data_IF_524486912194
#
_entry.id   IF_524486912194
#
_cell.length_a   1.000
_cell.length_b   1.000
_cell.length_c   1.000
_cell.angle_alpha   90.00
_cell.angle_beta   90.00
_cell.angle_gamma   90.00
#
_symmetry.space_group_name_H-M   'P 1'
#
loop_
_entity.id
_entity.type
_entity.pdbx_description
1 polymer ?
#
# COMPACT_ATOMS: atom_id res chain seq x y z
N UNK A 1 -11.40 12.69 -11.04
CA UNK A 1 -11.27 11.70 -10.64
C UNK A 1 -10.37 11.36 -10.00
N UNK A 2 -10.77 10.05 -8.77
CA UNK A 2 -9.84 9.55 -8.23
C UNK A 2 -9.04 8.68 -8.61
N UNK A 3 -7.18 8.74 -8.54
CA UNK A 3 -6.62 7.86 -9.03
C UNK A 3 -5.57 7.18 -8.09
N UNK A 4 -5.55 5.73 -8.70
CA UNK A 4 -4.66 4.51 -7.73
C UNK A 4 -3.73 4.40 -8.37
N UNK A 5 -2.61 4.71 -8.13
CA UNK A 5 -1.47 3.76 -8.46
C UNK A 5 -0.98 2.41 -7.95
N UNK A 6 -1.14 1.53 -9.23
CA UNK A 6 -0.52 0.66 -9.07
C UNK A 6 0.55 -0.01 -9.25
N UNK A 7 1.54 -0.30 -8.32
CA UNK A 7 2.96 -0.52 -8.40
C UNK A 7 2.97 -2.68 -9.04
N UNK A 8 3.41 -2.36 -9.78
CA UNK A 8 3.79 -3.65 -10.82
C UNK A 8 5.36 -4.23 -11.11
N UNK A 9 5.78 -5.41 -10.53
CA UNK A 9 6.98 -5.97 -11.30
C UNK A 9 6.51 -7.73 -12.12
N UNK A 10 5.32 -7.81 -12.29
CA UNK A 10 4.36 -8.77 -13.07
C UNK A 10 4.74 -9.96 -12.55
N UNK A 11 5.05 -9.99 -11.46
CA UNK A 11 5.04 -11.05 -10.28
C UNK A 11 3.38 -11.86 -9.87
N UNK A 12 3.77 -13.46 -10.07
CA UNK A 12 2.39 -14.00 -9.41
C UNK A 12 1.42 -13.27 -8.54
N UNK A 13 2.70 -12.79 -7.53
CA UNK A 13 2.05 -11.57 -6.20
C UNK A 13 1.72 -9.89 -7.22
N UNK A 14 2.13 -9.51 -7.42
CA UNK A 14 1.67 -7.98 -8.23
C UNK A 14 0.52 -8.36 -9.39
N UNK A 15 0.15 -10.17 -9.93
CA UNK A 15 -1.35 -10.04 -10.89
C UNK A 15 -2.37 -10.29 -9.49
N UNK A 16 -1.74 -11.39 -8.31
CA UNK A 16 -2.99 -10.96 -7.41
C UNK A 16 -3.81 -9.34 -6.51
N UNK A 17 -2.74 -8.90 -6.21
CA UNK A 17 -3.00 -7.62 -6.08
C UNK A 17 -3.79 -6.67 -6.78
N UNK A 18 -3.37 -6.87 -8.52
CA UNK A 18 -3.92 -6.30 -9.43
C UNK A 18 -5.89 -6.45 -9.57
N UNK A 19 -5.90 -7.84 -9.12
CA UNK A 19 -7.57 -7.61 -8.57
C UNK A 19 -8.33 -7.21 -7.19
N UNK A 20 -7.51 -6.65 -6.35
CA UNK A 20 -7.76 -5.70 -5.75
C UNK A 20 -7.61 -4.51 -6.33
N UNK A 21 -6.58 -3.98 -6.66
CA UNK A 21 -7.10 -2.86 -7.37
C UNK A 21 -7.86 -2.33 -8.35
N UNK A 22 -8.30 -3.58 -9.25
CA UNK A 22 -9.35 -3.46 -9.75
C UNK A 22 -10.69 -3.22 -9.14
N UNK A 23 -11.04 -4.05 -7.71
CA UNK A 23 -12.29 -3.94 -6.88
C UNK A 23 -12.34 -2.77 -6.16
N UNK A 24 -11.34 -2.30 -5.73
CA UNK A 24 -11.22 -1.19 -5.19
C UNK A 24 -11.61 -0.12 -6.36
N UNK A 25 -11.09 0.18 -7.34
CA UNK A 25 -11.49 1.18 -8.54
C UNK A 25 -12.83 1.30 -8.90
N UNK A 26 -13.38 -0.11 -8.95
CA UNK A 26 -15.12 -0.52 -9.56
C UNK A 26 -15.77 0.55 -8.35
N UNK A 27 -15.56 0.09 -6.88
CA UNK A 27 -16.17 0.61 -5.47
C UNK A 27 -15.95 2.13 -5.75
N UNK A 28 -14.81 2.70 -6.19
CA UNK A 28 -14.42 4.07 -5.87
C UNK A 28 -14.99 5.10 -7.15
N UNK A 29 -15.00 4.19 -8.11
CA UNK A 29 -15.09 4.94 -9.39
C UNK A 29 -13.76 5.65 -9.63
N UNK A 30 -12.64 5.16 -9.04
CA UNK A 30 -11.15 5.52 -10.13
C UNK A 30 -10.73 5.29 -11.20
N UNK A 31 -9.62 5.73 -11.45
CA UNK A 31 -8.73 5.01 -12.42
C UNK A 31 -7.66 4.56 -12.04
N UNK A 32 -6.82 4.00 -12.74
CA UNK A 32 -5.85 3.05 -12.53
C UNK A 32 -4.31 3.34 -13.06
N UNK A 33 -3.30 4.06 -13.20
CA UNK A 33 -2.47 3.90 -13.36
C UNK A 33 -1.11 2.81 -12.69
N UNK A 34 -1.06 1.65 -14.04
CA UNK A 34 -0.27 0.72 -13.69
C UNK A 34 1.07 1.66 -13.85
N UNK A 35 1.98 1.38 -12.94
CA UNK A 35 3.47 1.66 -13.12
C UNK A 35 4.69 0.55 -13.27
N UNK A 36 5.34 0.25 -13.87
CA UNK A 36 6.24 -0.47 -14.02
C UNK A 36 7.41 0.18 -13.98
N UNK A 37 8.67 -0.03 -13.17
CA UNK A 37 9.57 0.86 -12.71
C UNK A 37 11.41 -0.25 -12.93
N UNK A 38 12.13 0.39 -14.24
CA UNK A 38 13.15 -0.67 -14.63
C UNK A 38 14.31 0.08 -13.88
N UNK A 39 15.46 -0.52 -13.83
CA UNK A 39 16.46 0.11 -13.24
C UNK A 39 17.82 0.08 -14.28
N UNK A 40 17.38 0.39 -15.09
CA UNK A 40 18.61 0.86 -16.90
C UNK A 40 19.51 1.53 -15.86
N UNK A 41 21.02 1.43 -15.69
CA UNK A 41 21.88 1.81 -15.24
C UNK A 41 22.06 2.76 -16.22
N UNK A 42 22.41 4.15 -15.80
CA UNK A 42 22.64 5.78 -16.24
C UNK A 42 24.07 5.16 -16.93
N UNK A 43 24.84 4.96 -17.79
CA UNK A 43 26.07 4.77 -18.27
C UNK A 43 26.31 6.23 -17.64
N UNK A 44 27.50 6.08 -16.51
CA UNK A 44 28.08 7.26 -15.67
C UNK A 44 29.34 8.21 -17.27
N UNK A 45 28.99 9.11 -17.31
CA UNK A 45 28.99 10.08 -18.35
C UNK A 45 30.50 10.17 -18.21
N UNK A 46 31.76 9.07 -17.84
CA UNK A 46 33.30 9.13 -17.89
C UNK A 46 33.75 8.47 -18.44
N UNK A 47 33.44 8.89 -19.88
CA UNK A 47 34.14 8.38 -21.23
C UNK A 47 34.24 9.49 -22.09
N UNK A 48 35.28 10.00 -22.32
CA UNK A 48 36.04 11.22 -22.96
C UNK A 48 35.62 10.78 -24.30
N UNK A 49 35.29 9.75 -25.00
CA UNK A 49 35.43 9.59 -26.85
C UNK A 49 34.25 9.34 -27.40
N UNK A 50 33.96 10.46 -28.34
CA UNK A 50 32.49 10.42 -29.14
C UNK A 50 32.27 8.98 -29.43
N UNK A 51 33.05 8.00 -30.39
CA UNK A 51 32.71 6.59 -30.01
C UNK A 51 32.21 6.04 -29.35
N UNK A 52 32.09 6.22 -28.32
CA UNK A 52 32.06 5.28 -26.98
C UNK A 52 30.67 5.54 -26.63
N UNK A 53 30.30 6.96 -26.93
CA UNK A 53 29.07 7.53 -26.50
C UNK A 53 28.09 7.38 -27.44
N UNK A 54 28.24 7.18 -28.68
CA UNK A 54 27.20 6.58 -29.86
C UNK A 54 27.65 4.98 -29.63
N UNK A 55 28.05 4.31 -29.20
CA UNK A 55 27.91 2.80 -28.79
C UNK A 55 27.31 2.84 -27.30
N UNK A 56 27.39 3.42 -26.13
CA UNK A 56 26.36 3.35 -25.06
C UNK A 56 25.17 4.15 -25.49
N UNK A 57 24.45 4.81 -26.38
CA UNK A 57 23.69 5.33 -26.83
C UNK A 57 22.98 4.05 -27.34
N UNK A 58 23.29 3.89 -28.41
CA UNK A 58 22.93 2.44 -29.36
C UNK A 58 22.73 1.35 -28.06
N UNK A 59 23.21 1.05 -27.56
CA UNK A 59 23.22 -0.23 -26.19
C UNK A 59 21.87 0.61 -25.62
N UNK A 60 21.74 1.27 -24.74
CA UNK A 60 20.44 2.41 -24.35
C UNK A 60 19.58 2.60 -24.85
N UNK A 61 19.65 2.53 -25.79
CA UNK A 61 18.08 2.25 -26.74
C UNK A 61 17.54 1.20 -27.36
N UNK A 62 18.71 0.50 -27.22
CA UNK A 62 18.33 -1.35 -27.65
C UNK A 62 17.60 -2.08 -26.32
N UNK A 63 18.34 -1.26 -24.75
CA UNK A 63 17.91 -2.31 -23.85
C UNK A 63 16.59 -1.46 -23.60
N UNK A 64 16.29 -0.03 -23.87
CA UNK A 64 15.07 0.53 -23.72
C UNK A 64 14.00 0.00 -24.43
N UNK A 65 14.12 -0.05 -26.16
CA UNK A 65 13.36 -0.93 -26.85
C UNK A 65 12.61 -2.80 -26.34
N UNK A 66 13.84 -3.03 -25.98
CA UNK A 66 13.83 -4.70 -25.16
C UNK A 66 12.82 -4.16 -23.73
N UNK A 67 13.12 -3.01 -23.27
CA UNK A 67 12.33 -3.52 -22.13
C UNK A 67 10.63 -2.95 -22.14
N UNK A 68 10.98 -2.13 -23.59
CA UNK A 68 9.15 -1.95 -23.61
C UNK A 68 8.30 -3.11 -24.03
N UNK A 69 9.26 -4.04 -24.93
CA UNK A 69 8.89 -4.94 -25.61
C UNK A 69 8.41 -6.12 -24.68
N UNK A 70 8.93 -6.41 -23.54
CA UNK A 70 8.95 -6.95 -22.61
C UNK A 70 7.61 -6.60 -21.38
N UNK A 71 7.60 -5.36 -21.38
CA UNK A 71 6.58 -4.54 -20.70
C UNK A 71 5.38 -4.69 -21.53
N UNK A 72 4.78 -4.64 -22.85
CA UNK A 72 3.84 -4.68 -23.33
C UNK A 72 3.87 -6.26 -23.50
N UNK A 73 4.18 -7.31 -23.56
CA UNK A 73 3.63 -8.67 -23.35
C UNK A 73 2.97 -9.03 -22.24
N UNK A 74 3.89 -7.94 -21.15
CA UNK A 74 3.51 -8.68 -19.33
C UNK A 74 1.71 -7.66 -19.82
N UNK A 75 1.89 -6.51 -19.70
CA UNK A 75 0.63 -5.71 -19.55
C UNK A 75 -0.16 -6.08 -20.01
N UNK A 76 -0.65 -6.43 -21.54
CA UNK A 76 -1.47 -7.25 -22.15
C UNK A 76 -2.11 -9.00 -20.83
N UNK A 77 -0.97 -9.26 -19.92
CA UNK A 77 -1.34 -9.95 -18.98
C UNK A 77 -2.33 -9.67 -17.73
N UNK A 78 -2.18 -8.19 -17.32
CA UNK A 78 -2.42 -7.82 -16.43
C UNK A 78 -4.45 -7.46 -17.32
N UNK A 79 -4.02 -7.26 -18.59
CA UNK A 79 -5.33 -6.62 -19.50
C UNK A 79 -6.44 -7.75 -19.45
N UNK A 80 -5.80 -8.98 -19.74
CA UNK A 80 -6.54 -10.02 -19.88
C UNK A 80 -7.29 -10.34 -18.08
N UNK A 81 -6.30 -10.16 -17.58
CA UNK A 81 -7.38 -10.06 -15.71
C UNK A 81 -8.35 -9.58 -15.56
N UNK A 82 -8.51 -8.19 -16.39
CA UNK A 82 -9.42 -6.97 -16.13
C UNK A 82 -10.29 -7.66 -16.84
N UNK A 83 -10.10 -8.26 -18.08
CA UNK A 83 -11.52 -8.91 -18.77
C UNK A 83 -11.82 -10.23 -17.51
N UNK A 84 -11.39 -10.74 -17.44
CA UNK A 84 -11.64 -12.00 -16.33
C UNK A 84 -12.82 -12.05 -15.54
N UNK A 85 -11.94 -10.63 -14.86
CA UNK A 85 -13.14 -10.31 -13.86
C UNK A 85 -14.27 -8.95 -13.98
N UNK A 86 -14.60 -9.27 -15.62
CA UNK A 86 -15.78 -8.66 -15.89
C UNK A 86 -15.56 -7.22 -15.60
N UNK A 87 -14.64 -5.88 -15.03
CA UNK A 87 -14.08 -5.08 -14.82
C UNK A 87 -14.13 -4.04 -15.96
N UNK A 88 -14.90 -3.97 -17.07
CA UNK A 88 -14.52 -3.54 -18.19
C UNK A 88 -14.72 -1.70 -18.24
N UNK A 89 -15.42 -1.36 -17.15
CA UNK A 89 -15.60 -0.04 -17.33
C UNK A 89 -14.67 0.88 -16.08
N UNK A 90 -13.27 -0.10 -15.46
CA UNK A 90 -12.23 0.82 -14.82
C UNK A 90 -11.05 1.24 -15.95
N UNK A 91 -11.05 2.60 -16.01
CA UNK A 91 -9.84 2.75 -16.93
C UNK A 91 -8.75 2.82 -16.08
N UNK A 92 -7.74 2.18 -17.22
CA UNK A 92 -6.34 1.82 -17.08
C UNK A 92 -5.28 2.25 -17.46
N UNK A 93 -4.23 3.16 -17.44
CA UNK A 93 -3.35 3.59 -17.67
C UNK A 93 -2.09 2.94 -17.25
N UNK A 94 -0.73 2.20 -18.84
CA UNK A 94 0.01 1.88 -18.41
C UNK A 94 1.31 2.99 -18.72
N UNK A 95 2.10 2.46 -17.65
CA UNK A 95 3.64 4.10 -17.38
C UNK A 95 4.34 2.84 -17.20
N UNK A 96 5.52 3.50 -18.34
CA UNK A 96 6.68 2.85 -17.45
C UNK A 96 8.38 3.86 -17.67
N UNK A 97 8.36 3.61 -16.03
CA UNK A 97 9.25 4.68 -15.87
C UNK A 97 11.03 4.13 -15.44
N UNK A 98 12.20 4.86 -15.43
CA UNK A 98 13.31 4.09 -15.23
C UNK A 98 13.97 4.56 -14.37
N UNK A 99 14.77 4.58 -13.36
CA UNK A 99 15.42 5.24 -11.94
C UNK A 99 14.98 4.56 -10.73
N UNK A 100 15.50 5.33 -9.60
CA UNK A 100 15.71 4.87 -8.52
C UNK A 100 14.03 4.68 -7.68
N UNK A 101 13.83 3.82 -7.50
CA UNK A 101 12.54 3.06 -7.27
C UNK A 101 11.58 4.01 -6.60
N UNK A 102 12.20 4.43 -5.27
CA UNK A 102 11.45 5.36 -4.26
C UNK A 102 11.58 7.07 -4.84
N UNK A 103 12.06 7.08 -5.24
CA UNK A 103 11.90 8.36 -6.06
C UNK A 103 10.90 8.63 -7.51
N UNK A 104 11.08 7.98 -8.38
CA UNK A 104 10.37 7.56 -9.34
C UNK A 104 8.84 6.75 -8.73
N UNK A 105 8.69 6.87 -7.79
CA UNK A 105 7.47 6.55 -7.26
C UNK A 105 6.81 7.55 -6.47
N UNK A 106 7.47 8.41 -5.41
CA UNK A 106 7.17 9.30 -5.03
C UNK A 106 6.68 10.94 -5.95
N UNK A 107 7.63 10.90 -7.08
CA UNK A 107 7.42 11.90 -7.88
C UNK A 107 6.05 11.57 -8.29
N UNK A 108 5.99 10.62 -8.98
CA UNK A 108 4.31 10.12 -9.87
C UNK A 108 3.38 10.22 -9.44
N UNK A 109 3.62 10.20 -7.80
CA UNK A 109 2.67 10.33 -6.82
C UNK A 109 2.09 12.01 -7.16
N UNK A 110 2.89 12.14 -6.75
CA UNK A 110 2.91 14.37 -6.61
C UNK A 110 2.69 14.56 -8.16
N UNK A 111 3.17 14.18 -8.89
CA UNK A 111 2.92 14.74 -10.26
C UNK A 111 1.43 14.18 -11.05
N UNK A 112 0.74 13.30 -10.49
CA UNK A 112 -0.29 12.54 -11.12
C UNK A 112 -1.39 12.64 -10.05
N UNK A 113 -1.75 13.37 -9.07
CA UNK A 113 -2.84 13.81 -7.75
C UNK A 113 -3.04 12.24 -7.43
N UNK A 114 -1.77 11.04 -7.22
CA UNK A 114 -2.49 9.75 -6.84
C UNK A 114 -3.10 10.18 -5.39
N UNK A 115 -4.06 8.85 -5.51
CA UNK A 115 -5.11 9.06 -3.91
C UNK A 115 -4.55 7.84 -2.83
N UNK A 116 -4.17 6.91 -3.58
CA UNK A 116 -4.04 5.59 -2.86
C UNK A 116 -3.07 4.71 -3.61
N UNK A 117 -1.93 4.27 -3.04
CA UNK A 117 -1.19 3.01 -3.40
C UNK A 117 -1.17 2.21 -3.68
N UNK A 118 -1.64 1.20 -4.76
CA UNK A 118 -1.56 -0.36 -4.53
C UNK A 118 -0.67 -1.27 -4.63
N UNK A 119 0.00 -2.01 -3.96
CA UNK A 119 1.32 -3.17 -4.67
C UNK A 119 1.04 -4.56 -4.17
N UNK A 120 1.39 -5.23 -4.43
CA UNK A 120 1.78 -6.73 -4.05
C UNK A 120 3.04 -6.91 -3.09
N UNK A 121 2.59 -7.25 -1.93
CA UNK A 121 4.33 -7.61 -1.08
C UNK A 121 4.51 -9.35 -1.27
N UNK A 122 5.75 -9.50 -1.31
CA UNK A 122 5.94 -11.12 -1.07
C UNK A 122 6.26 -11.03 0.29
N UNK A 123 4.96 -12.22 0.88
CA UNK A 123 4.61 -11.92 2.33
C UNK A 123 5.93 -12.43 3.49
N UNK A 124 5.99 -12.19 4.64
CA UNK A 124 7.00 -12.74 5.03
C UNK A 124 7.28 -14.87 5.13
N UNK A 125 7.73 -14.76 3.69
CA UNK A 125 8.26 -16.22 4.03
C UNK A 125 8.93 -16.73 5.37
N UNK A 126 8.71 -17.12 6.15
CA UNK A 126 8.51 -17.51 7.09
C UNK A 126 9.59 -17.65 8.40
N UNK A 127 10.59 -17.20 7.38
CA UNK A 127 11.84 -17.16 8.30
C UNK A 127 12.14 -16.08 9.18
N UNK A 128 11.85 -15.28 8.16
CA UNK A 128 12.20 -13.51 9.35
C UNK A 128 11.20 -12.85 9.61
N UNK A 129 10.03 -13.34 10.04
CA UNK A 129 9.19 -12.67 10.35
C UNK A 129 8.78 -11.22 10.20
N UNK A 130 8.75 -10.67 9.35
CA UNK A 130 8.77 -9.58 8.58
C UNK A 130 7.61 -9.15 7.89
N UNK A 131 6.30 -8.30 8.58
CA UNK A 131 5.42 -8.20 7.31
C UNK A 131 4.94 -7.51 5.91
N UNK A 132 6.29 -6.69 6.01
CA UNK A 132 6.47 -6.61 4.30
C UNK A 132 8.32 -6.25 4.27
N UNK A 133 8.27 -6.27 2.52
CA UNK A 133 9.49 -6.33 2.48
C UNK A 133 9.89 -5.01 1.95
N UNK A 134 11.51 -5.03 1.71
CA UNK A 134 12.12 -3.83 1.84
C UNK A 134 11.56 -2.64 0.54
N UNK A 135 11.17 -2.73 -0.38
CA UNK A 135 10.34 -1.50 -0.80
C UNK A 135 9.41 -0.92 -0.60
N UNK A 136 8.20 -2.15 0.06
CA UNK A 136 7.21 -1.78 1.13
C UNK A 136 7.11 -0.75 1.98
N UNK A 137 8.28 -1.03 3.02
CA UNK A 137 8.85 -0.72 4.09
C UNK A 137 9.56 0.62 3.88
N UNK A 138 9.92 1.09 2.49
CA UNK A 138 10.33 2.55 1.94
C UNK A 138 9.16 2.98 1.62
N UNK A 139 8.58 2.67 1.21
CA UNK A 139 7.37 3.23 0.64
C UNK A 139 6.28 3.81 1.79
N UNK A 140 6.28 3.24 3.02
CA UNK A 140 5.43 2.96 4.06
C UNK A 140 5.96 4.85 4.86
N UNK A 141 7.73 4.46 4.85
CA UNK A 141 8.48 5.32 5.53
C UNK A 141 8.22 6.98 4.98
N UNK A 142 8.06 7.04 3.80
CA UNK A 142 8.48 7.89 3.02
C UNK A 142 7.08 8.56 1.78
N UNK A 143 6.21 7.63 2.18
CA UNK A 143 4.78 8.37 1.45
C UNK A 143 3.47 8.75 1.87
N UNK A 144 3.22 9.51 1.39
CA UNK A 144 1.95 10.56 2.53
C UNK A 144 0.84 10.02 1.93
N UNK A 145 0.99 9.11 1.12
CA UNK A 145 -0.71 8.74 1.30
C UNK A 145 -0.97 7.14 1.17
N UNK A 146 -2.28 7.09 1.96
CA UNK A 146 -2.90 5.40 1.56
C UNK A 146 -1.94 4.60 1.07
N UNK A 147 -1.46 3.57 1.50
CA UNK A 147 -0.87 2.17 0.86
C UNK A 147 -1.60 1.28 0.68
N UNK A 148 -2.10 0.43 0.14
CA UNK A 148 -2.18 -0.61 0.39
C UNK A 148 -1.59 -2.47 -0.53
N UNK A 149 -0.55 -2.78 0.82
CA UNK A 149 -0.02 -3.69 0.50
C UNK A 149 -0.85 -5.13 0.39
N UNK A 150 -1.11 -6.22 -0.30
CA UNK A 150 -1.71 -7.26 -0.77
C UNK A 150 -0.52 -8.39 -0.57
N UNK A 151 -0.52 -8.93 0.40
CA UNK A 151 0.27 -10.35 0.59
C UNK A 151 0.00 -11.56 -0.41
N UNK A 152 1.25 -12.19 -1.18
CA UNK A 152 1.24 -13.50 -1.74
C UNK A 152 -0.48 -14.41 -1.52
N UNK A 153 -0.40 -14.77 -0.54
CA UNK A 153 -1.61 -15.56 0.12
C UNK A 153 -2.88 -15.04 0.10
N UNK A 154 -3.08 -13.75 -0.30
CA UNK A 154 -4.62 -13.32 -0.05
C UNK A 154 -5.43 -13.54 -1.09
N UNK A 155 -6.47 -13.90 -0.71
CA UNK A 155 -7.21 -14.05 -1.31
C UNK A 155 -8.96 -13.26 -1.48
N UNK A 156 -8.89 -12.11 -2.59
CA UNK A 156 -10.10 -11.24 -2.82
C UNK A 156 -11.31 -11.90 -2.02
N UNK A 157 -11.52 -10.67 -1.14
CA UNK A 157 -12.99 -11.62 -0.70
C UNK A 157 -13.69 -9.98 -0.93
N UNK A 158 -15.18 -9.45 -1.48
CA UNK A 158 -15.74 -8.65 -1.03
C UNK A 158 -16.56 -8.67 0.49
N UNK A 159 -15.81 -7.83 0.94
CA UNK A 159 -16.31 -7.32 2.62
C UNK A 159 -16.09 -6.24 2.76
N UNK A 160 -17.21 -5.70 3.70
CA UNK A 160 -17.27 -4.42 4.21
C UNK A 160 -15.67 -4.82 5.84
N UNK A 161 -15.57 -5.36 5.82
CA UNK A 161 -14.66 -5.13 7.24
C UNK A 161 -13.12 -4.81 7.52
N UNK A 162 -13.01 -3.92 7.94
CA UNK A 162 -11.94 -3.60 8.39
C UNK A 162 -11.63 -2.95 9.87
N UNK A 163 -10.04 -3.69 10.22
CA UNK A 163 -9.82 -3.45 11.34
C UNK A 163 -8.78 -2.40 11.39
N UNK A 164 -8.58 -1.43 12.62
CA UNK A 164 -7.51 -0.24 12.72
C UNK A 164 -6.64 -0.64 14.11
N UNK A 165 -5.55 -0.83 13.91
CA UNK A 165 -4.71 -0.91 14.66
C UNK A 165 -4.23 0.62 15.66
N UNK A 166 -5.07 0.87 16.65
CA UNK A 166 -4.59 2.16 17.04
C UNK A 166 -3.58 1.94 18.79
N UNK A 167 -3.04 3.04 18.43
CA UNK A 167 -2.08 3.05 20.08
C UNK A 167 -2.37 4.20 20.68
N UNK A 168 -3.94 4.50 20.55
CA UNK A 168 -4.71 5.61 21.49
C UNK A 168 -3.89 6.87 21.89
N UNK A 169 -3.07 7.38 20.91
CA UNK A 169 -2.92 8.96 20.87
C UNK A 169 -3.83 9.60 20.73
N UNK A 170 -3.79 10.90 21.16
CA UNK A 170 -4.67 12.15 20.02
C UNK A 170 -4.27 12.41 18.99
N UNK A 171 -3.23 12.29 18.63
CA UNK A 171 -2.56 12.64 16.83
C UNK A 171 -3.31 11.39 16.44
N UNK A 172 -4.15 10.39 16.31
CA UNK A 172 -4.65 9.72 15.64
C UNK A 172 -6.48 9.63 15.77
N UNK A 173 -6.71 11.00 16.28
CA UNK A 173 -7.88 11.15 16.68
C UNK A 173 -9.01 11.64 15.46
N UNK A 174 -8.12 12.50 14.47
CA UNK A 174 -8.59 13.53 13.11
C UNK A 174 -8.09 12.36 12.31
N UNK A 175 -6.77 11.69 12.01
CA UNK A 175 -6.80 10.24 11.07
C UNK A 175 -7.96 9.70 11.03
N UNK A 176 -8.90 8.78 12.54
CA UNK A 176 -9.76 8.23 12.36
C UNK A 176 -10.86 8.69 11.85
N UNK A 177 -11.21 9.94 12.48
CA UNK A 177 -12.40 10.79 11.91
C UNK A 177 -12.77 10.74 10.82
N UNK A 178 -11.21 11.04 9.71
CA UNK A 178 -11.44 11.24 8.41
C UNK A 178 -11.68 9.47 7.93
N UNK A 179 -11.30 8.90 8.31
CA UNK A 179 -10.88 7.34 8.12
C UNK A 179 -12.88 7.04 8.01
N UNK A 180 -13.73 7.61 9.16
CA UNK A 180 -15.65 7.12 9.30
C UNK A 180 -15.82 8.40 8.37
N UNK A 181 -15.42 9.44 7.93
CA UNK A 181 -15.86 10.28 7.16
C UNK A 181 -15.97 9.32 5.37
N UNK A 182 -14.86 9.32 5.14
CA UNK A 182 -14.27 8.38 3.98
C UNK A 182 -14.92 7.20 4.12
N UNK A 183 -15.16 6.29 5.02
CA UNK A 183 -15.95 4.79 4.81
C UNK A 183 -17.18 4.89 5.07
N UNK A 184 -17.92 6.19 5.36
CA UNK A 184 -19.21 5.94 5.50
C UNK A 184 -20.52 5.59 4.56
N UNK A 185 -19.85 6.32 3.09
CA UNK A 185 -20.66 5.86 1.95
C UNK A 185 -20.51 4.33 1.35
N UNK A 186 -19.30 3.81 1.57
CA UNK A 186 -19.27 2.39 1.74
C UNK A 186 -20.26 1.18 2.26
N UNK A 187 -20.44 1.69 3.22
CA UNK A 187 -21.22 0.62 4.57
C UNK A 187 -19.80 -0.29 5.30
N UNK A 188 -18.31 0.12 5.33
CA UNK A 188 -17.55 -0.28 5.86
C UNK A 188 -18.10 -0.36 7.85
N UNK A 189 -18.12 -1.62 8.08
CA UNK A 189 -17.59 -2.24 9.93
C UNK A 189 -16.30 -2.13 10.30
N UNK A 190 -16.00 -1.08 11.00
CA UNK A 190 -14.26 -0.95 10.95
C UNK A 190 -14.52 -1.48 12.56
N UNK A 191 -13.29 -2.01 13.04
CA UNK A 191 -13.53 -2.45 14.41
C UNK A 191 -11.32 -1.97 14.49
N UNK A 192 -11.10 -1.76 16.62
CA UNK A 192 -10.25 -1.12 16.57
C UNK A 192 -9.84 -2.20 17.39
N UNK A 193 -8.66 -2.17 17.61
CA UNK A 193 -7.69 -2.91 17.89
C UNK A 193 -6.13 -2.32 18.52
N UNK A 194 -6.00 -2.57 19.62
CA UNK A 194 -5.01 -1.96 20.57
C UNK A 194 -4.05 -3.17 21.28
N UNK A 195 -3.07 -3.09 20.79
CA UNK A 195 -1.79 -4.50 21.50
C UNK A 195 -1.34 -3.96 22.79
N UNK A 196 -1.42 -4.31 24.30
CA UNK A 196 -0.50 -4.36 25.22
C UNK A 196 0.67 -5.47 25.11
N UNK A 197 1.62 -5.43 25.82
CA UNK A 197 2.87 -5.94 26.04
C UNK A 197 2.99 -6.87 27.08
N UNK A 198 2.04 -6.52 28.35
CA UNK A 198 2.24 -6.67 29.62
C UNK A 198 0.41 -6.47 30.11
N UNK A 199 0.31 -7.48 31.17
CA UNK A 199 -1.13 -7.21 31.96
C UNK A 199 -0.96 -5.76 32.76
N UNK A 200 0.16 -5.44 33.16
CA UNK A 200 -0.02 -4.09 33.64
C UNK A 200 -0.10 -3.00 33.36
N UNK A 201 -0.07 -2.93 31.61
CA UNK A 201 -0.31 -1.86 31.11
C UNK A 201 -2.08 -1.93 30.95
N UNK A 202 -2.69 -2.29 31.48
CA UNK A 202 -4.40 -2.78 31.50
C UNK A 202 -5.06 -1.17 31.92
N UNK A 203 -4.82 -1.61 33.23
CA UNK A 203 -5.07 0.28 33.87
C UNK A 203 -4.97 1.38 32.98
N UNK A 204 -3.14 1.82 32.64
CA UNK A 204 -3.50 2.72 31.99
C UNK A 204 -4.03 2.61 30.88
N UNK A 205 -4.22 1.83 29.88
CA UNK A 205 -4.72 1.58 28.71
C UNK A 205 -6.08 1.91 28.71
N UNK A 206 -6.87 1.44 29.79
CA UNK A 206 -8.56 1.72 30.21
C UNK A 206 -8.52 2.85 30.37
N UNK A 207 -7.87 3.85 30.65
CA UNK A 207 -8.05 5.62 30.87
C UNK A 207 -8.04 5.88 29.48
N UNK A 208 -6.90 5.53 28.35
CA UNK A 208 -7.08 6.08 26.96
C UNK A 208 -8.14 5.80 26.29
N UNK A 209 -8.22 4.17 26.80
CA UNK A 209 -9.79 3.52 26.06
C UNK A 209 -10.94 4.35 26.04
N UNK A 210 -11.50 5.07 27.30
CA UNK A 210 -12.57 5.74 27.81
C UNK A 210 -12.78 7.11 27.13
N UNK A 211 -11.41 7.72 27.29
CA UNK A 211 -10.64 9.29 26.80
C UNK A 211 -11.43 9.00 25.15
N UNK A 212 -10.94 7.89 24.24
CA UNK A 212 -11.13 7.27 22.79
C UNK A 212 -12.62 7.32 22.55
N UNK A 213 -13.41 6.37 23.91
CA UNK A 213 -15.02 6.49 23.39
C UNK A 213 -15.44 7.57 23.36
N UNK A 214 -14.99 8.39 24.66
CA UNK A 214 -15.89 9.49 24.68
C UNK A 214 -15.62 10.92 22.90
N UNK A 215 -14.32 10.66 22.81
CA UNK A 215 -14.20 11.55 21.49
C UNK A 215 -15.21 10.91 20.30
N UNK A 216 -15.42 9.60 20.20
CA UNK A 216 -16.25 9.26 19.36
C UNK A 216 -17.41 8.26 19.57
N UNK A 217 -17.87 8.76 20.34
CA UNK A 217 -19.23 8.23 21.34
C UNK A 217 -20.39 8.49 19.94
N UNK A 218 -20.43 8.94 18.99
CA UNK A 218 -21.73 8.80 17.66
C UNK A 218 -21.26 7.98 16.68
N UNK A 219 -20.26 7.39 17.04
CA UNK A 219 -19.84 6.61 16.20
C UNK A 219 -19.99 4.79 16.64
N UNK A 220 -20.29 4.72 17.67
CA UNK A 220 -20.19 3.54 18.14
C UNK A 220 -18.71 2.24 18.63
N UNK A 221 -18.11 3.65 18.82
CA UNK A 221 -16.57 2.83 18.53
C UNK A 221 -16.17 1.30 19.82
N UNK A 222 -15.50 0.65 18.81
CA UNK A 222 -15.50 -0.41 20.15
C UNK A 222 -13.80 -0.88 19.32
N UNK A 223 -13.10 -0.79 20.55
CA UNK A 223 -11.85 -1.05 21.27
C UNK A 223 -11.19 -2.34 21.53
N UNK A 224 -11.03 -3.31 20.98
CA UNK A 224 -10.03 -4.56 21.66
C UNK A 224 -8.92 -4.32 22.42
N UNK A 225 -8.34 -4.79 23.45
CA UNK A 225 -7.35 -5.19 23.76
C UNK A 225 -7.11 -6.07 24.01
N UNK A 226 -5.95 -6.34 23.52
CA UNK A 226 -5.26 -7.52 23.14
C UNK A 226 -3.52 -7.18 23.94
N UNK A 227 -3.35 -8.63 25.12
CA UNK A 227 -2.44 -8.77 25.44
C UNK A 227 -1.08 -10.22 24.66
N UNK A 228 -0.37 -9.08 23.87
CA UNK A 228 0.56 -10.12 23.27
C UNK A 228 2.00 -9.26 23.56
N UNK A 229 2.85 -10.50 23.77
CA UNK A 229 4.55 -9.75 24.05
C UNK A 229 4.88 -9.04 22.41
N UNK A 230 4.42 -9.79 21.35
CA UNK A 230 4.95 -9.63 19.75
C UNK A 230 3.17 -8.89 19.17
N UNK A 231 3.55 -7.70 19.14
CA UNK A 231 2.87 -7.16 18.49
C UNK A 231 2.34 -7.27 16.60
N UNK A 232 2.78 -7.62 16.09
CA UNK A 232 2.78 -8.05 14.95
C UNK A 232 2.22 -9.22 14.83
N UNK A 233 2.39 -10.57 15.56
CA UNK A 233 1.66 -11.78 15.73
C UNK A 233 0.54 -11.29 16.52
N UNK A 234 0.39 -10.75 17.55
CA UNK A 234 -1.29 -9.74 18.12
C UNK A 234 -2.22 -9.94 17.25
N UNK A 235 -1.64 -8.44 16.34
CA UNK A 235 -2.60 -8.33 14.93
C UNK A 235 -2.86 -9.00 14.10
N UNK A 236 -1.73 -9.98 13.84
CA UNK A 236 -2.19 -11.27 12.74
C UNK A 236 -3.13 -12.02 13.78
N UNK A 237 -3.33 -12.65 14.28
CA UNK A 237 -3.83 -13.11 15.02
C UNK A 237 -5.47 -12.58 15.09
N UNK A 238 -5.35 -11.52 15.69
CA UNK A 238 -6.76 -10.93 15.89
C UNK A 238 -7.48 -10.52 14.48
N UNK A 239 -6.99 -10.20 12.88
CA UNK A 239 -7.26 -10.08 11.84
C UNK A 239 -7.69 -11.66 11.17
N UNK A 240 -6.64 -12.72 12.16
CA UNK A 240 -7.87 -13.81 11.74
C UNK A 240 -9.00 -14.40 12.46
N UNK A 241 -9.08 -14.39 14.28
CA UNK A 241 -10.12 -14.81 14.14
C UNK A 241 -11.27 -14.03 14.31
N UNK A 242 -11.00 -12.52 13.91
CA UNK A 242 -12.36 -10.91 13.46
C UNK A 242 -12.90 -11.53 12.18
N UNK A 243 -12.17 -12.76 10.99
CA UNK A 243 -12.40 -12.77 9.87
C UNK A 243 -12.13 -11.32 9.43
N UNK A 244 -11.11 -10.68 9.37
CA UNK A 244 -10.48 -8.87 8.70
C UNK A 244 -10.37 -9.18 7.75
N UNK A 245 -10.72 -8.52 6.89
CA UNK A 245 -10.02 -8.68 5.29
C UNK A 245 -9.10 -7.36 5.01
N UNK A 246 -8.82 -6.35 5.45
CA UNK A 246 -7.87 -5.45 5.13
C UNK A 246 -7.85 -4.98 7.07
N UNK A 247 -6.33 -4.88 7.57
CA UNK A 247 -5.74 -4.82 8.72
C UNK A 247 -5.11 -3.10 8.48
N UNK A 248 -5.41 -2.26 8.83
CA UNK A 248 -5.10 -0.36 8.45
C UNK A 248 -4.13 -0.40 9.88
N UNK A 249 -2.69 -0.08 9.55
CA UNK A 249 -1.75 0.35 10.46
C UNK A 249 -1.55 1.85 10.42
N UNK A 250 -1.66 2.73 11.24
CA UNK A 250 -1.34 4.00 11.20
C UNK A 250 0.34 4.56 11.67
N UNK A 251 0.91 4.47 10.37
CA UNK A 251 2.01 5.27 10.47
C UNK A 251 2.33 6.54 10.80
N UNK A 252 3.50 6.91 11.17
CA UNK A 252 3.79 8.39 11.85
C UNK A 252 4.79 8.34 11.34
N UNK A 253 5.21 9.85 10.85
CA UNK A 253 6.11 10.13 10.25
C UNK A 253 6.60 10.91 11.76
N UNK A 254 7.78 10.40 12.28
CA UNK A 254 8.38 10.65 13.38
C UNK A 254 9.25 12.22 12.91
N UNK A 255 9.48 12.37 11.87
CA UNK A 255 10.48 13.42 11.10
C UNK A 255 9.92 14.66 11.14
N UNK A 256 8.38 14.62 11.15
CA UNK A 256 7.70 16.22 11.12
C UNK A 256 7.63 16.63 12.23
N UNK A 257 7.56 16.28 13.48
CA UNK A 257 7.54 16.55 14.49
C UNK A 257 8.99 16.75 15.07
N UNK A 258 10.15 16.19 14.73
CA UNK A 258 11.29 16.68 15.48
C UNK A 258 11.78 17.62 14.31
N UNK A 259 11.26 18.65 13.48
CA UNK A 259 11.56 19.65 12.59
C UNK A 259 11.11 20.68 12.97
N UNK A 260 10.06 20.90 14.02
CA UNK A 260 9.23 22.24 14.91
C UNK A 260 9.59 22.40 16.19
#
# INVERSE_FOLDING_TARGET
MKKILFLTDFSKVAQNAFVYALSVAEKTKAEIHILHITAIMEAKDEVEEMQVHAMANAYKNNLEKEEWGKFRAEAGKLEKIAKEYHQKDVPVEFHLENGPFLEVVLNYIDDNDISLLIMGTSGANTVDKKLFGSNTENLINNCSIPILAIPEKATFVNSNSLSVAVMLNDTEIPIIKRLFEKTAQYGYKINFVHIIKSIEETEMVKAKVDKWLENFKENNLIIDVINKENIEIGLMEYAYNTNTQILSIIHRDLSFWQRI
#
